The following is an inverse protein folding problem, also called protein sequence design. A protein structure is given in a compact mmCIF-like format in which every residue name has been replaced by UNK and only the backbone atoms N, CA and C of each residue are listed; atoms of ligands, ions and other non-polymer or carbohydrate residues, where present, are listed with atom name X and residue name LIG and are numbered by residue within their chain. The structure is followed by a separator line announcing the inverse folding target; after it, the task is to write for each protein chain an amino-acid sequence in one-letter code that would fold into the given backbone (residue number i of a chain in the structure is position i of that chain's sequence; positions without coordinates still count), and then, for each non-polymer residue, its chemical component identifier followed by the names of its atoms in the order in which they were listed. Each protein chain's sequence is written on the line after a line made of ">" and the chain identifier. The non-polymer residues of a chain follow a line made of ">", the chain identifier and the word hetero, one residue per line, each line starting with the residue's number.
data_IF_070611103766
#
_entry.id   IF_070611103766
#
_cell.length_a   1.000
_cell.length_b   1.000
_cell.length_c   1.000
_cell.angle_alpha   90.00
_cell.angle_beta   90.00
_cell.angle_gamma   90.00
#
_symmetry.space_group_name_H-M   'P 1'
#
loop_
_entity.id
_entity.type
_entity.pdbx_description
1 polymer ?
#
# COMPACT_ATOMS: atom_id res chain seq x y z
N UNK A 1 -8.97 -11.61 25.00
CA UNK A 1 -9.62 -10.93 23.97
C UNK A 1 -8.83 -10.03 23.69
N UNK A 2 -8.25 -9.92 21.99
CA UNK A 2 -7.30 -8.71 21.96
C UNK A 2 -8.09 -7.77 21.90
N UNK A 3 -7.78 -6.62 22.78
CA UNK A 3 -8.13 -5.26 23.25
C UNK A 3 -8.28 -4.05 21.85
N UNK A 4 -7.08 -4.72 21.07
CA UNK A 4 -6.95 -4.00 19.47
C UNK A 4 -8.24 -4.25 18.35
N UNK A 5 -8.92 -5.69 18.47
CA UNK A 5 -10.30 -5.76 17.56
C UNK A 5 -11.22 -5.41 18.12
N UNK A 6 -11.34 -4.64 19.34
CA UNK A 6 -13.14 -4.22 20.23
C UNK A 6 -12.84 -2.55 19.98
N UNK A 7 -11.61 -2.52 20.31
CA UNK A 7 -11.36 -0.75 19.67
C UNK A 7 -11.89 -0.30 18.26
N UNK A 8 -11.05 -0.99 17.47
CA UNK A 8 -11.53 -1.02 16.12
C UNK A 8 -13.11 -1.12 15.58
N UNK A 9 -13.78 -2.17 16.12
CA UNK A 9 -15.97 -2.19 16.01
C UNK A 9 -16.20 -1.06 16.75
N UNK A 10 -15.70 -0.58 17.78
CA UNK A 10 -16.02 0.69 18.68
C UNK A 10 -16.12 1.66 17.57
N UNK A 11 -14.66 1.76 17.12
CA UNK A 11 -14.03 2.78 16.30
C UNK A 11 -15.12 2.87 14.63
N UNK A 12 -15.14 1.47 14.34
CA UNK A 12 -16.08 1.90 13.24
C UNK A 12 -17.26 1.98 12.99
N UNK A 13 -18.15 1.51 14.78
CA UNK A 13 -19.55 1.64 14.84
C UNK A 13 -19.92 2.86 14.82
N UNK A 14 -19.25 4.08 15.65
CA UNK A 14 -19.37 5.25 15.84
C UNK A 14 -19.37 6.26 14.55
N UNK A 15 -18.40 5.31 13.58
CA UNK A 15 -19.21 6.27 11.88
C UNK A 15 -19.40 5.55 11.23
N UNK A 16 -20.60 4.79 11.12
CA UNK A 16 -21.80 4.40 10.20
C UNK A 16 -23.13 4.94 10.90
N UNK A 17 -24.09 5.85 10.59
CA UNK A 17 -24.90 5.83 10.41
C UNK A 17 -25.93 4.57 10.72
N UNK A 18 -26.56 4.23 11.94
CA UNK A 18 -27.14 3.57 12.39
C UNK A 18 -28.52 3.44 11.64
N UNK A 19 -29.00 4.41 11.29
CA UNK A 19 -30.53 4.28 10.83
C UNK A 19 -30.68 4.44 9.11
N UNK A 20 -29.79 3.61 9.01
CA UNK A 20 -29.86 4.36 7.13
C UNK A 20 -29.69 2.45 6.95
N UNK A 21 -30.65 2.37 6.12
CA UNK A 21 -31.43 0.81 5.80
C UNK A 21 -30.03 0.45 4.78
N UNK A 22 -29.40 -0.68 5.59
CA UNK A 22 -28.73 -1.07 3.88
C UNK A 22 -28.76 -2.64 3.55
N UNK A 23 -28.84 -2.56 2.40
CA UNK A 23 -28.51 -3.77 1.53
C UNK A 23 -27.05 -4.29 1.17
N UNK A 24 -26.50 -5.30 1.48
CA UNK A 24 -25.21 -5.98 0.90
C UNK A 24 -25.96 -7.27 0.20
N UNK A 25 -25.14 -7.39 -1.25
CA UNK A 25 -25.61 -8.01 -2.33
C UNK A 25 -23.92 -8.30 -3.01
N UNK A 26 -23.79 -9.67 -2.70
CA UNK A 26 -22.40 -10.18 -3.57
C UNK A 26 -22.45 -10.16 -4.67
N UNK A 27 -21.68 -10.67 -5.15
CA UNK A 27 -21.18 -10.21 -7.02
C UNK A 27 -21.74 -11.78 -7.60
N UNK A 28 -22.28 -12.50 -7.15
CA UNK A 28 -23.26 -13.82 -7.28
C UNK A 28 -24.70 -13.42 -7.45
N UNK A 29 -25.10 -12.53 -7.04
CA UNK A 29 -26.47 -11.38 -7.38
C UNK A 29 -26.51 -10.95 -8.18
N UNK A 30 -25.50 -10.26 -8.72
CA UNK A 30 -25.39 -9.72 -10.09
C UNK A 30 -25.09 -10.86 -11.32
N UNK A 31 -25.90 -10.31 -12.62
CA UNK A 31 -25.09 -10.66 -13.80
C UNK A 31 -23.89 -10.11 -14.13
N UNK A 32 -23.42 -10.06 -15.16
CA UNK A 32 -22.38 -9.50 -15.76
C UNK A 32 -22.54 -8.07 -16.24
N UNK A 33 -23.46 -8.42 -16.92
CA UNK A 33 -24.37 -6.98 -17.76
C UNK A 33 -24.67 -6.06 -16.86
N UNK A 34 -25.18 -6.35 -15.62
CA UNK A 34 -25.65 -5.60 -14.44
C UNK A 34 -24.72 -4.66 -13.69
N UNK A 35 -23.16 -5.46 -13.38
CA UNK A 35 -22.13 -4.87 -12.73
C UNK A 35 -21.44 -3.82 -13.80
N UNK A 36 -21.47 -4.46 -15.12
CA UNK A 36 -20.98 -3.46 -16.24
C UNK A 36 -21.97 -2.12 -16.42
N UNK A 37 -23.05 -2.22 -16.36
CA UNK A 37 -24.03 -1.63 -16.72
C UNK A 37 -23.74 -0.84 -15.09
N UNK A 38 -23.92 -0.75 -13.87
CA UNK A 38 -23.63 0.12 -12.24
C UNK A 38 -22.41 0.60 -12.66
N UNK A 39 -21.39 0.18 -13.33
CA UNK A 39 -19.80 0.42 -13.48
C UNK A 39 -20.03 1.96 -14.20
N UNK A 40 -20.90 1.49 -15.30
CA UNK A 40 -20.44 2.48 -16.64
C UNK A 40 -21.31 3.70 -16.24
N UNK A 41 -22.00 3.55 -15.17
CA UNK A 41 -22.91 4.37 -14.82
C UNK A 41 -21.83 5.62 -13.68
N UNK A 42 -21.05 5.13 -13.68
CA UNK A 42 -19.78 5.78 -12.33
C UNK A 42 -18.97 6.45 -13.51
N UNK A 43 -18.55 6.14 -14.83
CA UNK A 43 -17.32 6.20 -15.57
C UNK A 43 -17.09 7.33 -14.96
N UNK A 44 -17.30 8.64 -15.05
CA UNK A 44 -16.65 10.18 -14.99
C UNK A 44 -15.77 10.27 -13.34
N UNK A 45 -16.46 9.38 -12.46
CA UNK A 45 -15.69 9.20 -10.90
C UNK A 45 -14.31 8.10 -11.25
N UNK A 46 -15.06 7.54 -11.84
CA UNK A 46 -13.50 5.66 -12.23
C UNK A 46 -12.92 6.37 -13.20
N UNK A 47 -12.78 7.21 -13.85
CA UNK A 47 -12.16 7.50 -15.18
C UNK A 47 -10.51 8.02 -14.50
N UNK A 48 -10.45 9.10 -13.92
CA UNK A 48 -9.42 9.43 -13.54
C UNK A 48 -8.51 8.39 -13.08
N UNK A 49 -9.07 7.46 -12.09
CA UNK A 49 -8.19 6.05 -11.75
C UNK A 49 -8.17 5.43 -12.37
N UNK A 50 -8.98 4.49 -13.31
CA UNK A 50 -8.93 3.84 -14.59
C UNK A 50 -9.03 4.67 -15.74
N UNK A 51 -7.76 4.66 -16.68
CA UNK A 51 -7.69 5.21 -17.78
C UNK A 51 -8.12 4.68 -18.92
N UNK A 52 -8.55 3.15 -18.90
CA UNK A 52 -9.75 2.58 -19.57
C UNK A 52 -10.93 1.75 -19.22
N UNK A 53 -12.25 2.43 -18.77
CA UNK A 53 -12.65 1.92 -18.24
C UNK A 53 -13.41 0.64 -18.27
N UNK A 54 -13.51 0.73 -19.92
CA UNK A 54 -14.21 -1.11 -20.13
C UNK A 54 -13.09 -1.87 -20.24
N UNK A 55 -12.11 -2.28 -19.97
CA UNK A 55 -10.50 -3.02 -19.71
C UNK A 55 -10.54 -2.96 -18.50
N UNK A 56 -10.79 -1.91 -17.44
CA UNK A 56 -10.19 -1.86 -16.30
C UNK A 56 -11.70 -2.55 -15.26
N UNK A 57 -12.85 -2.56 -16.16
CA UNK A 57 -14.10 -2.86 -15.26
C UNK A 57 -14.55 -4.34 -15.96
N UNK A 58 -13.74 -5.00 -16.91
CA UNK A 58 -13.65 -6.57 -17.36
C UNK A 58 -12.30 -7.49 -16.87
N UNK A 59 -11.55 -6.24 -16.19
CA UNK A 59 -10.04 -6.69 -15.76
C UNK A 59 -10.69 -7.07 -13.72
N UNK A 60 -12.02 -6.52 -13.54
CA UNK A 60 -13.09 -6.45 -12.24
C UNK A 60 -13.40 -7.62 -12.47
N UNK A 61 -14.66 -7.98 -13.10
CA UNK A 61 -15.42 -8.75 -13.80
C UNK A 61 -15.14 -9.92 -14.20
N UNK A 62 -13.93 -10.37 -14.55
CA UNK A 62 -13.52 -11.66 -15.58
C UNK A 62 -12.55 -12.27 -14.76
N UNK A 63 -11.79 -11.86 -13.78
CA UNK A 63 -10.92 -12.41 -12.53
C UNK A 63 -11.76 -13.06 -11.57
N UNK A 64 -11.97 -14.53 -11.78
CA UNK A 64 -12.20 -15.91 -11.17
C UNK A 64 -11.46 -15.65 -9.50
N UNK A 65 -10.35 -14.92 -9.80
CA UNK A 65 -9.14 -14.82 -8.35
C UNK A 65 -9.91 -13.93 -7.65
N UNK A 66 -11.20 -13.70 -7.60
CA UNK A 66 -11.76 -12.05 -6.99
C UNK A 66 -13.12 -12.37 -6.46
N UNK A 67 -13.66 -11.83 -5.54
CA UNK A 67 -14.98 -11.13 -4.78
C UNK A 67 -15.26 -9.71 -4.78
N UNK A 68 -16.57 -9.57 -4.95
CA UNK A 68 -17.37 -8.41 -5.21
C UNK A 68 -18.44 -8.46 -4.27
N UNK A 69 -18.25 -7.29 -3.41
CA UNK A 69 -19.55 -7.08 -2.57
C UNK A 69 -20.12 -5.66 -2.98
N UNK A 70 -21.30 -5.98 -3.13
CA UNK A 70 -21.93 -4.12 -3.08
C UNK A 70 -22.68 -3.52 -2.18
N UNK A 71 -22.55 -2.67 -1.71
CA UNK A 71 -23.48 -1.35 -0.66
C UNK A 71 -24.62 -0.88 -0.92
N UNK A 72 -25.67 -1.02 -0.80
CA UNK A 72 -26.76 -0.20 -1.57
C UNK A 72 -27.35 -0.15 -0.46
N UNK A 73 -28.17 1.10 -0.89
CA UNK A 73 -28.64 2.06 0.31
C UNK A 73 -30.15 2.39 -0.73
N UNK A 74 -31.65 2.28 -0.75
CA UNK A 74 -33.10 2.67 -1.54
C UNK A 74 -32.63 2.16 -2.43
N UNK A 75 -32.37 0.81 -2.80
CA UNK A 75 -32.63 -0.30 -3.92
C UNK A 75 -31.50 -0.04 -4.81
N UNK A 76 -30.27 1.04 -4.65
CA UNK A 76 -29.14 1.26 -5.43
C UNK A 76 -28.00 1.25 -5.42
N UNK A 77 -27.19 0.87 -5.80
CA UNK A 77 -25.65 0.21 -5.38
C UNK A 77 -25.12 1.44 -5.18
N UNK A 78 -24.20 2.16 -3.94
CA UNK A 78 -23.89 3.10 -3.66
C UNK A 78 -22.17 3.00 -3.60
N UNK A 79 -21.85 2.15 -3.08
CA UNK A 79 -20.38 1.37 -3.34
C UNK A 79 -19.91 -0.05 -3.81
N UNK A 80 -18.66 0.09 -4.04
CA UNK A 80 -18.27 -1.53 -4.39
C UNK A 80 -16.93 -1.89 -3.41
N UNK A 81 -16.98 -3.00 -3.08
CA UNK A 81 -15.82 -3.54 -2.59
C UNK A 81 -15.18 -5.21 -3.52
N UNK A 82 -14.32 -5.01 -3.61
CA UNK A 82 -13.28 -6.01 -4.76
C UNK A 82 -11.97 -6.54 -3.41
N UNK A 83 -11.93 -7.97 -3.53
CA UNK A 83 -10.93 -8.41 -2.83
C UNK A 83 -10.17 -9.48 -3.64
N UNK A 84 -9.12 -10.60 -3.81
CA UNK A 84 -9.23 -11.73 -3.96
C UNK A 84 -9.54 -12.57 -2.90
N UNK A 85 -9.93 -13.72 -3.27
CA UNK A 85 -10.70 -14.70 -3.20
C UNK A 85 -9.70 -15.68 -2.01
N UNK A 86 -8.69 -15.28 -2.05
CA UNK A 86 -7.21 -16.14 -1.35
C UNK A 86 -6.86 -15.70 -1.10
N UNK A 87 -5.75 -15.98 0.38
CA UNK A 87 -4.86 -15.49 1.05
C UNK A 87 -3.10 -15.47 0.73
N UNK A 88 -2.58 -14.70 0.38
CA UNK A 88 -1.73 -14.53 -0.61
C UNK A 88 -0.54 -14.02 0.60
N UNK A 89 1.03 -14.40 -0.10
CA UNK A 89 2.21 -14.28 0.73
C UNK A 89 3.22 -13.71 0.14
N UNK A 90 3.17 -13.64 -1.30
CA UNK A 90 4.27 -13.04 -1.84
C UNK A 90 4.95 -11.56 -1.83
N UNK A 91 4.39 -10.86 -1.05
CA UNK A 91 4.57 -9.63 -0.69
C UNK A 91 6.01 -9.95 0.52
N UNK A 92 7.04 -9.18 -0.47
CA UNK A 92 8.60 -9.49 0.23
C UNK A 92 8.66 -8.62 1.68
N UNK A 93 8.28 -7.76 1.49
CA UNK A 93 8.61 -6.71 2.53
C UNK A 93 8.30 -7.40 4.17
N UNK A 94 6.77 -8.29 4.10
CA UNK A 94 5.82 -8.57 4.69
C UNK A 94 6.15 -10.26 5.38
N UNK A 95 6.61 -10.43 6.49
CA UNK A 95 6.52 -11.65 6.94
C UNK A 95 5.09 -12.06 7.33
N UNK A 96 4.26 -13.34 6.93
CA UNK A 96 3.23 -13.88 7.32
C UNK A 96 3.61 -14.84 7.21
N UNK A 97 2.99 -15.46 8.81
CA UNK A 97 2.73 -17.04 8.87
C UNK A 97 1.21 -17.68 8.47
N UNK A 98 0.21 -17.02 8.48
CA UNK A 98 -1.28 -17.43 7.39
C UNK A 98 -1.65 -16.81 6.33
N UNK A 99 -0.59 -15.80 5.65
CA UNK A 99 -1.13 -14.55 4.85
C UNK A 99 -2.18 -13.82 5.09
N UNK A 100 -2.20 -12.59 3.58
CA UNK A 100 -2.98 -11.40 3.88
C UNK A 100 -3.83 -11.82 2.58
N UNK A 101 -5.15 -11.23 3.00
CA UNK A 101 -6.13 -10.89 1.73
C UNK A 101 -5.88 -9.46 0.98
N UNK A 102 -5.55 -9.28 0.01
CA UNK A 102 -5.42 -8.23 -0.69
C UNK A 102 -6.83 -7.76 -0.93
N UNK A 103 -6.75 -6.36 -0.65
CA UNK A 103 -8.06 -5.28 -1.22
C UNK A 103 -7.73 -4.24 -2.49
N UNK A 104 -8.60 -4.58 -3.31
CA UNK A 104 -8.05 -4.50 -4.94
C UNK A 104 -9.10 -3.39 -4.97
N UNK A 105 -10.10 -3.12 -4.35
CA UNK A 105 -10.71 -1.92 -4.91
C UNK A 105 -12.11 -1.09 -3.67
N UNK A 106 -11.92 -0.40 -3.16
CA UNK A 106 -13.21 -0.13 -2.13
C UNK A 106 -13.13 1.70 -2.45
N UNK A 107 -14.33 1.83 -2.68
CA UNK A 107 -14.72 3.24 -3.12
C UNK A 107 -16.32 3.64 -3.26
N UNK A 108 -16.90 4.30 -2.93
CA UNK A 108 -18.69 4.55 -3.01
C UNK A 108 -18.86 5.52 -4.86
N UNK A 109 -19.90 4.73 -5.34
CA UNK A 109 -20.23 5.09 -6.52
C UNK A 109 -20.80 6.95 -6.10
N UNK A 110 -21.74 6.86 -4.75
CA UNK A 110 -22.76 8.31 -4.91
C UNK A 110 -22.71 8.19 -3.09
N UNK A 111 -23.60 9.22 -2.78
CA UNK A 111 -23.97 9.75 -1.15
C UNK A 111 -22.27 9.26 -0.33
N UNK A 112 -21.52 10.50 -1.00
CA UNK A 112 -20.32 10.87 -0.59
C UNK A 112 -20.41 11.29 1.08
N UNK A 113 -20.06 10.67 1.88
CA UNK A 113 -20.96 11.29 3.78
C UNK A 113 -21.14 10.20 4.69
N UNK A 114 -21.98 10.62 5.79
CA UNK A 114 -22.50 9.73 6.69
C UNK A 114 -22.39 8.20 6.96
N UNK A 115 -21.18 8.58 6.80
CA UNK A 115 -20.40 6.45 7.08
C UNK A 115 -20.68 5.75 6.45
N UNK A 116 -21.20 5.96 5.18
CA UNK A 116 -21.75 4.47 4.12
C UNK A 116 -19.83 4.00 3.95
N UNK A 117 -18.66 4.52 3.54
CA UNK A 117 -17.52 3.83 3.12
C UNK A 117 -16.89 3.29 4.68
N UNK A 118 -17.52 3.30 5.65
CA UNK A 118 -17.20 2.75 6.90
C UNK A 118 -18.04 1.82 7.27
N UNK A 119 -19.36 1.63 6.36
CA UNK A 119 -20.40 0.04 6.20
C UNK A 119 -19.47 -0.71 5.52
N UNK A 120 -19.33 -0.31 4.34
CA UNK A 120 -18.56 -0.87 3.18
C UNK A 120 -17.15 -1.82 4.11
N UNK A 121 -16.25 -0.64 4.59
CA UNK A 121 -15.20 -1.54 5.73
C UNK A 121 -15.32 -2.54 6.62
N UNK A 122 -16.63 -2.08 6.94
CA UNK A 122 -17.32 -2.99 8.18
C UNK A 122 -17.56 -4.23 7.66
N UNK A 123 -18.15 -4.66 6.63
CA UNK A 123 -18.69 -5.43 5.55
C UNK A 123 -17.45 -6.36 5.29
N UNK A 124 -16.65 -5.45 4.46
CA UNK A 124 -15.08 -6.40 4.60
C UNK A 124 -14.76 -6.96 5.67
N UNK A 125 -14.34 -6.44 6.63
CA UNK A 125 -13.52 -7.16 7.98
C UNK A 125 -14.79 -8.39 8.24
N UNK A 126 -16.16 -8.23 8.12
CA UNK A 126 -16.95 -8.79 8.42
C UNK A 126 -16.62 -10.72 7.62
N UNK A 127 -16.40 -10.20 6.77
CA UNK A 127 -16.47 -11.33 5.35
C UNK A 127 -14.87 -11.90 5.56
N UNK A 128 -14.32 -10.99 6.00
CA UNK A 128 -12.51 -11.57 6.18
C UNK A 128 -12.61 -12.56 7.43
N UNK A 129 -13.11 -12.05 8.53
CA UNK A 129 -13.13 -12.89 9.84
C UNK A 129 -14.04 -13.82 9.81
N UNK A 130 -14.91 -13.91 8.75
CA UNK A 130 -15.56 -15.06 8.53
C UNK A 130 -15.21 -16.35 7.69
N UNK A 131 -14.55 -15.51 6.55
CA UNK A 131 -14.08 -16.60 5.24
C UNK A 131 -12.17 -17.04 5.41
N UNK A 132 -12.17 -16.02 6.77
CA UNK A 132 -10.27 -16.46 6.52
C UNK A 132 -10.14 -15.63 8.14
N UNK A 133 -10.58 -16.41 9.04
CA UNK A 133 -10.40 -16.35 10.52
C UNK A 133 -9.02 -15.95 10.78
N UNK A 134 -7.92 -16.99 10.14
CA UNK A 134 -6.44 -16.44 10.65
C UNK A 134 -5.49 -16.07 9.87
N UNK A 135 -6.20 -14.90 9.12
CA UNK A 135 -5.51 -13.93 8.34
C UNK A 135 -4.92 -13.11 9.01
N UNK A 136 -3.88 -12.98 8.99
CA UNK A 136 -2.44 -11.78 9.25
C UNK A 136 -2.82 -10.37 8.96
N UNK A 137 -3.24 -10.05 8.12
CA UNK A 137 -3.46 -8.77 7.48
C UNK A 137 -4.33 -8.57 6.30
N UNK A 138 -4.35 -7.29 5.76
CA UNK A 138 -5.10 -6.77 4.59
C UNK A 138 -3.87 -5.52 3.80
N UNK A 139 -3.94 -6.53 2.72
CA UNK A 139 -2.61 -5.19 2.08
C UNK A 139 -3.60 -4.79 0.51
N UNK A 140 -3.36 -3.29 0.22
CA UNK A 140 -3.18 -2.90 -0.80
C UNK A 140 -2.71 -1.47 -1.39
N UNK A 141 -2.92 -0.98 -2.24
CA UNK A 141 -2.43 -0.11 -2.83
C UNK A 141 -2.54 1.22 -3.45
N UNK A 142 -2.54 2.09 -3.41
CA UNK A 142 -3.20 3.94 -3.77
C UNK A 142 -2.18 4.63 -4.74
N UNK A 143 -2.63 5.12 -5.22
CA UNK A 143 -2.15 6.37 -6.23
C UNK A 143 -1.76 6.89 -4.85
N UNK A 144 -0.92 8.18 -4.47
CA UNK A 144 -0.75 9.20 -4.63
C UNK A 144 -0.92 10.47 -4.78
N UNK A 145 -1.03 10.75 -6.05
CA UNK A 145 -1.30 11.94 -6.62
C UNK A 145 -2.85 11.85 -7.30
N UNK A 146 -3.09 10.54 -7.60
CA UNK A 146 -4.75 10.43 -8.10
C UNK A 146 -5.69 10.39 -7.01
N UNK A 147 -5.33 9.56 -6.34
CA UNK A 147 -6.28 9.00 -4.94
C UNK A 147 -5.22 9.73 -3.62
N UNK A 148 -5.03 10.74 -2.55
CA UNK A 148 -5.34 11.29 -1.51
C UNK A 148 -5.93 10.94 -0.93
N UNK A 149 -7.04 11.34 -1.21
CA UNK A 149 -8.10 10.90 0.09
C UNK A 149 -8.11 9.71 -0.04
N UNK A 150 -8.83 8.78 -0.60
CA UNK A 150 -8.52 7.30 -0.44
C UNK A 150 -7.01 7.00 0.62
N UNK A 151 -6.22 7.49 0.28
CA UNK A 151 -4.55 7.43 0.80
C UNK A 151 -5.22 8.12 2.32
N UNK A 152 -5.65 8.93 2.22
CA UNK A 152 -6.01 9.72 3.89
C UNK A 152 -7.17 8.46 4.42
N UNK A 153 -8.18 8.09 4.29
CA UNK A 153 -9.14 7.15 4.35
C UNK A 153 -8.31 5.78 4.95
N UNK A 154 -7.62 5.31 4.32
CA UNK A 154 -6.60 3.99 4.43
C UNK A 154 -5.92 4.00 5.84
N UNK A 155 -5.41 5.32 6.23
CA UNK A 155 -4.14 5.46 7.32
C UNK A 155 -5.30 6.04 8.44
N UNK A 156 -6.56 5.94 8.21
CA UNK A 156 -7.76 6.32 9.35
C UNK A 156 -7.99 5.07 9.65
N UNK A 157 -8.04 3.89 8.81
CA UNK A 157 -8.64 2.45 8.76
C UNK A 157 -7.46 2.00 9.65
N UNK A 158 -6.60 2.61 10.16
CA UNK A 158 -4.99 1.95 10.72
C UNK A 158 -4.06 1.13 9.09
N UNK A 159 -4.37 1.59 8.27
CA UNK A 159 -3.71 0.87 7.10
C UNK A 159 -2.05 1.84 7.44
N UNK A 160 -1.18 1.01 7.63
CA UNK A 160 0.16 1.95 7.33
C UNK A 160 0.94 1.37 6.18
N UNK A 161 1.71 2.81 5.57
CA UNK A 161 2.88 2.86 4.06
C UNK A 161 3.87 1.69 4.74
N UNK A 162 3.87 0.65 3.89
CA UNK A 162 4.98 -0.48 4.13
C UNK A 162 6.18 0.50 2.74
N UNK A 163 5.96 0.90 1.64
CA UNK A 163 6.72 1.52 1.05
C UNK A 163 5.88 2.16 -0.27
N UNK A 164 6.61 2.84 -1.37
CA UNK A 164 6.01 3.42 -2.17
C UNK A 164 6.79 3.34 -3.43
N UNK A 165 6.20 3.09 -4.83
CA UNK A 165 6.75 3.04 -6.31
C UNK A 165 6.23 4.00 -7.28
N UNK A 166 7.35 4.80 -7.71
CA UNK A 166 7.91 6.07 -7.91
C UNK A 166 7.64 5.54 -9.74
N UNK A 167 6.64 6.31 -9.92
CA UNK A 167 6.07 6.01 -11.69
C UNK A 167 5.58 4.43 -12.05
N UNK A 168 4.98 3.39 -11.50
CA UNK A 168 4.77 2.47 -11.49
C UNK A 168 4.53 1.96 -12.97
N UNK A 169 3.38 2.95 -13.34
CA UNK A 169 2.86 2.81 -14.37
C UNK A 169 3.30 3.78 -15.92
N UNK A 170 3.92 4.44 -15.66
CA UNK A 170 5.71 4.84 -17.03
C UNK A 170 4.45 6.29 -17.25
N UNK A 171 3.65 7.08 -16.53
CA UNK A 171 2.72 7.85 -17.56
C UNK A 171 2.29 9.24 -17.05
N UNK A 172 2.80 9.36 -15.59
CA UNK A 172 2.52 11.01 -15.20
C UNK A 172 3.53 10.85 -14.04
N UNK A 173 4.72 10.37 -13.42
CA UNK A 173 5.14 10.29 -12.62
C UNK A 173 4.77 10.26 -11.05
N UNK A 174 3.20 9.80 -11.52
CA UNK A 174 2.66 9.54 -10.04
C UNK A 174 3.42 8.37 -9.48
N UNK A 175 3.15 7.98 -7.85
CA UNK A 175 3.47 6.93 -7.21
C UNK A 175 2.56 6.03 -6.15
N UNK A 176 2.94 5.05 -6.56
CA UNK A 176 1.77 4.43 -5.94
C UNK A 176 1.80 3.46 -4.52
N UNK A 177 1.49 3.89 -3.42
CA UNK A 177 1.85 3.69 -2.30
C UNK A 177 1.25 2.43 -1.52
N UNK A 178 2.07 1.22 -1.23
CA UNK A 178 1.51 0.46 -0.43
C UNK A 178 1.02 0.45 0.66
N UNK A 179 0.58 -0.16 1.02
CA UNK A 179 -0.22 0.00 2.31
C UNK A 179 -1.00 -1.55 3.37
N UNK A 180 -0.58 -1.78 4.49
CA UNK A 180 -0.81 -3.08 5.47
C UNK A 180 -1.43 -2.68 6.19
N UNK A 181 -2.85 -3.54 6.58
CA UNK A 181 -3.27 -3.45 8.04
C UNK A 181 -3.58 -4.36 8.70
N UNK A 182 -2.67 -4.57 9.88
CA UNK A 182 -2.55 -5.50 10.52
C UNK A 182 -4.46 -6.32 10.84
N UNK A 183 -3.99 -8.07 11.34
CA UNK A 183 -5.53 -8.14 11.53
C UNK A 183 -5.65 -9.05 13.13
N UNK A 184 -4.41 -10.01 12.91
CA UNK A 184 -3.99 -10.40 13.79
C UNK A 184 -2.69 -10.44 15.35
N UNK A 185 -1.90 -10.00 13.97
CA UNK A 185 -0.34 -9.44 14.79
C UNK A 185 0.12 -8.76 14.09
N UNK A 186 1.12 -7.40 15.35
CA UNK A 186 1.59 -6.15 14.39
C UNK A 186 2.80 -6.90 13.48
N UNK A 187 2.71 -6.04 12.68
CA UNK A 187 3.62 -6.00 11.71
C UNK A 187 4.75 -5.45 12.10
N UNK A 188 6.19 -6.60 12.73
CA UNK A 188 7.14 -6.19 13.81
C UNK A 188 8.10 -5.48 12.97
N UNK A 189 8.97 -4.23 13.33
CA UNK A 189 10.13 -3.97 12.43
C UNK A 189 11.08 -5.17 12.26
N UNK A 190 11.94 -5.20 11.43
CA UNK A 190 12.97 -6.20 11.09
C UNK A 190 14.44 -5.27 11.34
N UNK A 191 15.30 -5.64 11.84
CA UNK A 191 16.83 -5.19 12.17
C UNK A 191 17.90 -5.71 10.69
N UNK A 192 17.97 -5.09 9.78
CA UNK A 192 19.05 -5.16 8.68
C UNK A 192 20.38 -4.68 9.08
N UNK A 193 21.38 -5.60 8.79
CA UNK A 193 22.56 -5.36 8.88
C UNK A 193 23.38 -4.88 7.66
N UNK A 194 23.89 -3.63 7.89
CA UNK A 194 24.37 -2.97 6.78
C UNK A 194 26.07 -2.89 7.04
N UNK A 195 26.67 -3.20 6.15
CA UNK A 195 28.19 -3.38 6.01
C UNK A 195 28.81 -2.18 5.02
N UNK A 196 29.42 -1.28 5.66
CA UNK A 196 29.47 0.53 5.28
C UNK A 196 30.95 0.36 5.06
N UNK A 197 31.14 1.22 3.95
CA UNK A 197 32.75 1.50 4.10
C UNK A 197 33.20 2.11 5.28
N UNK A 198 34.66 2.45 5.29
CA UNK A 198 34.73 3.31 5.92
C UNK A 198 34.37 4.48 6.19
N UNK A 199 35.09 5.00 5.00
CA UNK A 199 34.48 6.31 4.23
C UNK A 199 33.06 6.64 4.64
N UNK A 200 32.28 6.12 4.41
CA UNK A 200 30.54 6.53 4.54
C UNK A 200 30.30 6.74 5.96
N UNK A 201 30.66 5.39 6.93
CA UNK A 201 30.31 5.62 8.14
C UNK A 201 30.44 7.02 8.79
N UNK A 202 31.19 7.67 9.26
CA UNK A 202 31.33 8.96 9.42
C UNK A 202 30.10 9.59 9.52
N UNK A 203 29.50 9.44 7.91
CA UNK A 203 28.64 9.93 7.16
C UNK A 203 26.93 10.03 7.67
N UNK A 204 26.97 8.82 8.51
CA UNK A 204 25.99 8.39 9.39
C UNK A 204 25.66 9.22 10.47
N UNK A 205 26.88 10.24 11.94
CA UNK A 205 25.97 10.19 12.86
C UNK A 205 25.96 12.08 12.57
N UNK A 206 24.76 11.67 13.72
CA UNK A 206 23.66 13.06 14.16
C UNK A 206 22.45 12.85 13.28
N UNK A 207 21.80 14.26 13.23
CA UNK A 207 20.00 13.92 12.60
C UNK A 207 19.92 14.36 11.36
N UNK A 208 20.95 14.50 10.66
CA UNK A 208 20.69 14.58 9.07
C UNK A 208 20.20 13.55 8.24
N UNK A 209 19.25 14.08 7.51
CA UNK A 209 18.49 12.93 6.40
C UNK A 209 19.38 12.29 6.30
N UNK A 210 19.80 11.42 6.52
CA UNK A 210 20.74 9.62 5.21
C UNK A 210 19.69 9.28 4.08
N UNK A 211 20.54 9.41 3.08
CA UNK A 211 19.51 8.38 1.95
C UNK A 211 20.48 7.65 1.43
N UNK A 212 20.14 6.33 1.02
CA UNK A 212 20.73 4.97 0.87
C UNK A 212 20.07 4.65 -0.36
N UNK A 213 20.97 4.18 -1.17
CA UNK A 213 20.71 3.41 -2.53
C UNK A 213 21.14 2.19 -2.49
N UNK A 214 20.17 1.52 -2.29
CA UNK A 214 20.39 -0.75 -2.18
C UNK A 214 20.23 -0.74 -3.89
N UNK A 215 20.63 -1.85 -4.11
CA UNK A 215 20.46 -2.48 -5.87
C UNK A 215 19.23 -3.91 -5.42
N UNK A 216 18.82 -3.66 -6.54
CA UNK A 216 18.20 -5.48 -7.42
C UNK A 216 16.84 -5.77 -6.51
N UNK A 217 16.88 -6.83 -6.42
CA UNK A 217 15.77 -8.10 -5.52
C UNK A 217 15.72 -7.71 -4.28
N UNK A 218 16.96 -7.26 -3.59
CA UNK A 218 17.14 -7.05 -2.07
C UNK A 218 16.01 -5.68 -1.39
N UNK A 219 16.31 -4.80 -1.92
CA UNK A 219 15.36 -3.19 -1.99
C UNK A 219 13.53 -3.98 -2.13
N UNK A 220 13.65 -4.93 -2.23
CA UNK A 220 12.15 -5.54 -2.14
C UNK A 220 11.45 -5.83 -0.47
N UNK A 221 12.38 -6.36 0.02
CA UNK A 221 12.70 -7.04 1.57
C UNK A 221 12.32 -5.39 2.55
N UNK A 222 12.90 -4.39 1.68
CA UNK A 222 12.53 -3.34 3.12
C UNK A 222 11.39 -2.42 3.09
N UNK A 223 11.20 -1.99 4.67
CA UNK A 223 10.08 -1.31 4.75
C UNK A 223 10.05 -0.44 5.70
N UNK A 224 9.08 0.94 5.24
CA UNK A 224 9.40 1.99 6.26
C UNK A 224 8.84 1.20 7.74
N UNK A 225 9.41 1.73 8.53
CA UNK A 225 9.52 1.40 10.31
C UNK A 225 10.28 -0.10 10.54
N UNK A 226 11.21 -0.39 9.65
CA UNK A 226 12.51 -1.10 9.65
C UNK A 226 13.63 -0.90 10.49
N UNK A 227 14.24 -1.27 10.83
CA UNK A 227 15.58 -0.24 11.23
C UNK A 227 16.99 -0.58 10.31
N UNK A 228 17.50 -0.04 9.99
CA UNK A 228 19.11 -0.36 9.27
C UNK A 228 20.51 0.50 10.60
N UNK A 229 21.46 -1.77 10.56
CA UNK A 229 22.30 -1.23 11.70
C UNK A 229 23.43 -1.12 10.95
N UNK A 230 23.83 -0.17 11.33
CA UNK A 230 25.26 -0.12 10.53
C UNK A 230 26.38 -0.40 11.31
N UNK A 231 27.20 -0.99 10.78
CA UNK A 231 28.65 -1.62 12.08
C UNK A 231 30.21 -1.15 11.14
N UNK A 232 30.88 -0.59 12.04
CA UNK A 232 32.35 -0.02 11.60
C UNK A 232 33.34 -0.23 12.73
N UNK A 233 34.44 -1.30 12.42
CA UNK A 233 35.40 -1.20 13.53
C UNK A 233 35.02 -1.02 15.00
N UNK A 234 34.17 -1.80 15.38
CA UNK A 234 33.40 -1.74 16.68
C UNK A 234 32.53 -0.58 16.81
N UNK A 235 32.08 -0.34 16.24
CA UNK A 235 30.84 1.24 16.19
C UNK A 235 29.49 0.50 15.72
N UNK A 236 28.60 1.03 16.38
CA UNK A 236 27.35 0.45 15.60
C UNK A 236 26.59 1.55 15.45
N UNK A 237 25.68 1.90 14.62
CA UNK A 237 24.54 2.79 14.62
C UNK A 237 23.14 2.40 14.04
N UNK A 238 22.06 2.53 14.44
CA UNK A 238 20.91 1.95 14.53
C UNK A 238 19.70 3.49 14.13
N UNK A 239 19.51 3.50 12.42
CA UNK A 239 18.72 4.12 12.41
C UNK A 239 17.21 3.21 11.37
N UNK A 240 16.24 4.01 11.54
CA UNK A 240 14.88 4.07 11.56
C UNK A 240 14.35 4.21 9.55
N UNK A 241 14.18 2.94 9.23
CA UNK A 241 13.28 3.79 7.96
C UNK A 241 11.73 4.47 7.84
N UNK A 242 12.17 6.08 7.97
CA UNK A 242 10.98 6.69 7.37
C UNK A 242 10.30 6.90 6.48
N UNK A 243 10.84 6.61 5.47
CA UNK A 243 10.32 6.63 3.92
C UNK A 243 10.93 5.92 2.85
N UNK A 244 10.36 5.06 2.31
CA UNK A 244 11.30 4.04 1.65
C UNK A 244 10.12 4.25 0.06
N UNK A 245 11.15 4.63 -1.13
CA UNK A 245 10.37 5.18 -2.66
C UNK A 245 11.59 4.12 -3.12
N UNK A 246 10.56 3.11 -4.37
CA UNK A 246 11.69 2.20 -4.98
C UNK A 246 10.87 3.13 -6.53
N UNK A 247 12.28 2.85 -7.29
CA UNK A 247 11.92 2.91 -8.77
C UNK A 247 12.34 2.36 -9.69
N UNK A 248 11.72 2.49 -11.20
CA UNK A 248 11.67 1.52 -11.84
C UNK A 248 13.11 1.56 -12.73
N UNK A 249 13.61 2.65 -12.36
CA UNK A 249 14.96 3.09 -13.62
C UNK A 249 15.91 3.87 -12.67
N UNK A 250 17.18 3.66 -13.10
CA UNK A 250 17.94 4.88 -12.78
C UNK A 250 17.86 6.79 -13.18
N UNK A 251 17.34 6.14 -14.27
CA UNK A 251 16.88 7.66 -14.74
C UNK A 251 16.10 8.32 -13.89
N UNK A 252 14.81 7.34 -13.62
CA UNK A 252 13.48 7.94 -12.77
C UNK A 252 14.25 8.55 -11.18
N UNK A 253 15.23 7.97 -10.74
CA UNK A 253 15.92 8.05 -9.58
C UNK A 253 16.84 9.64 -9.74
N UNK A 254 17.26 9.40 -10.94
CA UNK A 254 18.36 10.71 -10.95
C UNK A 254 17.57 12.25 -11.31
N UNK A 255 16.83 11.67 -12.15
CA UNK A 255 15.48 12.77 -12.30
C UNK A 255 14.91 13.27 -11.01
N UNK A 256 14.71 12.49 -9.87
CA UNK A 256 14.05 12.92 -8.48
C UNK A 256 14.95 13.17 -7.78
N UNK A 257 15.82 13.02 -7.25
CA UNK A 257 17.12 13.23 -6.82
C UNK A 257 17.73 14.45 -7.13
N UNK A 258 17.55 15.09 -8.42
CA UNK A 258 17.95 15.87 -8.82
C UNK A 258 16.76 17.15 -8.57
N UNK A 259 15.93 17.13 -9.28
CA UNK A 259 14.82 17.55 -8.71
C UNK A 259 14.60 17.91 -7.01
N UNK A 260 15.32 17.16 -6.19
CA UNK A 260 15.46 17.55 -4.80
C UNK A 260 15.96 18.30 -4.06
N UNK A 261 15.92 19.88 -3.90
CA UNK A 261 17.44 20.37 -3.12
C UNK A 261 18.05 19.99 -2.37
N UNK A 262 19.07 19.17 -2.54
CA UNK A 262 20.11 18.39 -1.76
C UNK A 262 20.77 19.00 -0.44
N UNK A 263 20.03 20.71 -0.30
CA UNK A 263 21.07 21.07 1.07
C UNK A 263 21.17 20.27 1.98
N UNK A 264 22.09 20.28 2.88
CA UNK A 264 21.66 19.26 4.30
C UNK A 264 21.17 17.76 4.13
N UNK A 265 21.01 17.28 2.89
CA UNK A 265 21.02 15.54 2.83
C UNK A 265 22.51 15.06 2.42
N UNK A 266 22.91 14.13 3.56
CA UNK A 266 23.97 12.91 3.51
C UNK A 266 23.81 11.80 1.95
N UNK A 267 23.98 11.57 1.20
CA UNK A 267 24.12 10.47 0.36
C UNK A 267 25.15 9.41 0.44
N UNK A 268 24.65 8.34 1.33
CA UNK A 268 25.38 6.83 1.15
C UNK A 268 25.19 6.63 0.17
N UNK A 269 26.13 6.14 -0.76
CA UNK A 269 26.09 5.07 -1.96
C UNK A 269 26.30 3.52 -1.39
N UNK A 270 25.24 2.55 -0.94
CA UNK A 270 25.92 1.37 -0.88
C UNK A 270 26.37 0.75 -1.86
N UNK A 271 27.52 0.18 -2.23
CA UNK A 271 28.15 -0.38 -3.18
C UNK A 271 27.74 -2.18 -2.84
N UNK A 272 26.88 -3.21 -3.07
CA UNK A 272 27.20 -4.05 -3.18
C UNK A 272 26.95 -4.84 -4.94
N UNK A 273 26.69 -3.48 -5.73
CA UNK A 273 26.17 -4.10 -7.33
C UNK A 273 25.87 -2.51 -8.03
N UNK A 274 26.39 -1.95 -7.77
CA UNK A 274 26.32 -0.70 -8.90
C UNK A 274 27.59 -1.17 -9.44
N UNK A 275 27.78 -1.44 -10.37
CA UNK A 275 28.74 -1.71 -11.57
C UNK A 275 28.29 -1.10 -13.03
N UNK A 276 29.13 -0.50 -13.60
CA UNK A 276 28.09 0.27 -14.63
C UNK A 276 28.09 -0.96 -16.01
N UNK A 277 27.14 -1.92 -15.83
CA UNK A 277 26.64 -2.43 -17.09
C UNK A 277 25.09 -1.49 -17.09
N UNK A 278 25.08 -1.25 -17.95
CA UNK A 278 23.29 -0.79 -18.29
C UNK A 278 22.98 -1.79 -18.38
N UNK A 279 22.76 -2.99 -18.84
CA UNK A 279 21.88 -4.61 -18.81
C UNK A 279 21.21 -5.06 -17.87
N UNK A 280 22.33 -4.92 -16.44
CA UNK A 280 21.57 -5.19 -15.13
C UNK A 280 20.95 -4.31 -14.52
N UNK A 281 20.57 -3.28 -14.58
CA UNK A 281 19.46 -2.16 -14.41
C UNK A 281 18.49 -2.39 -14.63
N UNK A 282 17.91 -3.54 -15.02
CA UNK A 282 16.36 -3.83 -15.46
C UNK A 282 15.61 -3.31 -14.18
N UNK A 283 15.52 -3.88 -12.77
CA UNK A 283 15.08 -3.09 -11.88
C UNK A 283 15.93 -2.72 -10.57
N UNK A 284 16.00 -1.76 -10.73
CA UNK A 284 16.72 -0.92 -9.42
C UNK A 284 15.92 0.65 -9.38
N UNK A 285 16.06 0.59 -7.62
CA UNK A 285 15.50 2.14 -6.88
C UNK A 285 15.12 1.89 -5.75
N UNK A 286 16.24 2.20 -4.90
CA UNK A 286 15.74 2.46 -3.31
C UNK A 286 16.14 4.18 -2.83
N UNK A 287 15.45 4.84 -1.92
CA UNK A 287 15.42 5.78 -2.08
C UNK A 287 14.83 5.57 -0.11
N UNK A 288 15.87 6.67 0.70
CA UNK A 288 16.10 7.91 0.95
C UNK A 288 15.10 7.97 2.88
N UNK A 289 16.02 8.21 3.34
CA UNK A 289 15.54 8.15 5.11
C UNK A 289 15.34 9.57 5.53
N UNK A 290 14.43 10.30 5.33
CA UNK A 290 14.47 11.72 6.37
C UNK A 290 14.34 10.95 8.32
N UNK A 291 16.19 11.07 8.32
CA UNK A 291 15.82 11.29 10.05
C UNK A 291 15.31 12.39 10.87
N UNK A 292 14.61 12.05 12.18
CA UNK A 292 14.62 12.72 13.42
C UNK A 292 15.34 12.07 14.17
#
# INVERSE_FOLDING_TARGET
>A
MDNTLELRENQIASKINKDTDYKISTGSEYSQQQIFSVLRSYYRQLSPIYSKLKDNILKVIKKADRDYVFLEHNEKPIGILVFKNQLLSEEPCIETKNGYIELKSMFLFDEFGKGHIWKLWETFLNTIQKNYPNADGIYTSVSKKKAPKSLHMFKKMNFQPLYEVYNKYKKDGDSEVYLYCPLSQKLEPRNWNINTEKSDFPQLFGDKETRIGISGEEAQKYKIGDFLTFSQEGKTLKKEIKNNIKYSSLEDYIENISATNLSGIEIIKMHNSIIGNEESIKKCGINGFKCK
#
